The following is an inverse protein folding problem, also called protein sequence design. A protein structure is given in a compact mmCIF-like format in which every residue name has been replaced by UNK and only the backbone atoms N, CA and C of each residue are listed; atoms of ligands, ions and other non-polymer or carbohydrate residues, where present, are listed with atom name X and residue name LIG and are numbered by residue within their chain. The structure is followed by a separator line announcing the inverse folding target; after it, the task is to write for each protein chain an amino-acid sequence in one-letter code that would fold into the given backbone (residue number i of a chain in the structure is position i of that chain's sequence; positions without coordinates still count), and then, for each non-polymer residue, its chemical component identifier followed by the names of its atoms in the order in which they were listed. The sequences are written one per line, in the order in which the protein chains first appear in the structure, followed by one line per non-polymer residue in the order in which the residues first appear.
data_IF_557076135458
#
_entry.id   IF_557076135458
#
_cell.length_a   1.000
_cell.length_b   1.000
_cell.length_c   1.000
_cell.angle_alpha   90.00
_cell.angle_beta   90.00
_cell.angle_gamma   90.00
#
_symmetry.space_group_name_H-M   'P 1'
#
loop_
_entity.id
_entity.type
_entity.pdbx_description
1 polymer ?
#
# COMPACT_ATOMS: atom_id res chain seq x y z
N UNK A 1 -15.09 10.25 -1.44
CA UNK A 1 -14.42 9.25 -0.88
C UNK A 1 -15.01 7.70 -1.67
N UNK A 2 -14.22 7.51 -2.56
CA UNK A 2 -14.75 5.93 -3.47
C UNK A 2 -14.80 5.21 -2.17
N UNK A 3 -15.73 4.37 -1.90
CA UNK A 3 -15.83 3.42 -1.20
C UNK A 3 -15.03 2.11 -1.77
N UNK A 4 -14.86 0.99 -1.52
CA UNK A 4 -14.21 -0.64 -1.58
C UNK A 4 -15.50 -0.47 -2.80
N UNK A 5 -14.47 -1.02 -3.77
CA UNK A 5 -15.16 -1.41 -5.65
C UNK A 5 -16.38 -2.38 -4.78
N UNK A 6 -17.58 -2.02 -5.57
CA UNK A 6 -18.88 -2.65 -4.99
C UNK A 6 -19.24 -3.90 -5.79
N UNK A 7 -18.14 -4.55 -6.17
CA UNK A 7 -17.88 -6.14 -6.55
C UNK A 7 -16.33 -6.72 -5.78
N UNK A 8 -17.28 -7.92 -5.51
CA UNK A 8 -16.05 -8.57 -4.56
C UNK A 8 -15.03 -8.98 -5.18
N UNK A 9 -13.99 -9.83 -5.22
CA UNK A 9 -13.35 -10.40 -5.83
C UNK A 9 -13.65 -11.70 -6.60
N UNK A 10 -14.65 -12.42 -6.06
CA UNK A 10 -15.43 -13.56 -6.97
C UNK A 10 -16.05 -13.11 -7.66
N UNK A 11 -16.67 -12.20 -7.32
CA UNK A 11 -17.68 -10.98 -8.48
C UNK A 11 -16.72 -10.70 -10.02
N UNK A 12 -15.42 -10.16 -9.39
CA UNK A 12 -14.94 -9.99 -10.53
C UNK A 12 -14.56 -11.20 -11.50
N UNK A 13 -13.47 -11.87 -10.85
CA UNK A 13 -13.41 -13.24 -11.47
C UNK A 13 -14.16 -14.00 -12.44
N UNK A 14 -15.53 -13.92 -11.72
CA UNK A 14 -16.66 -14.73 -12.58
C UNK A 14 -16.96 -13.58 -14.08
N UNK A 15 -16.97 -12.68 -13.31
CA UNK A 15 -17.22 -11.68 -14.16
C UNK A 15 -16.39 -11.60 -15.57
N UNK A 16 -15.20 -12.01 -15.55
CA UNK A 16 -14.08 -11.72 -16.17
C UNK A 16 -14.38 -13.04 -16.97
N UNK A 17 -14.39 -14.44 -16.59
CA UNK A 17 -14.94 -15.19 -17.12
C UNK A 17 -16.07 -15.77 -18.19
N UNK A 18 -17.16 -14.99 -17.84
CA UNK A 18 -18.43 -14.34 -18.84
C UNK A 18 -17.90 -13.92 -20.03
N UNK A 19 -16.56 -12.59 -19.60
CA UNK A 19 -16.31 -11.62 -20.56
C UNK A 19 -15.55 -12.48 -21.96
N UNK A 20 -15.01 -13.85 -21.21
CA UNK A 20 -14.00 -14.00 -22.12
C UNK A 20 -14.43 -15.27 -23.31
N UNK A 21 -15.70 -15.50 -22.23
CA UNK A 21 -16.53 -16.34 -22.80
C UNK A 21 -17.71 -15.98 -23.71
N UNK A 22 -17.39 -14.24 -24.26
CA UNK A 22 -18.06 -13.50 -25.31
C UNK A 22 -19.18 -12.75 -24.45
N UNK A 23 -19.24 -13.07 -23.12
CA UNK A 23 -20.95 -12.23 -22.90
C UNK A 23 -20.84 -10.47 -22.51
N UNK A 24 -21.49 -9.62 -22.73
CA UNK A 24 -21.76 -8.69 -23.08
C UNK A 24 -22.37 -8.11 -21.37
N UNK A 25 -21.57 -7.05 -20.80
CA UNK A 25 -21.84 -6.00 -19.87
C UNK A 25 -23.31 -6.29 -19.20
N UNK A 26 -23.84 -5.77 -19.58
CA UNK A 26 -25.65 -5.83 -19.01
C UNK A 26 -25.78 -7.38 -18.75
N UNK A 27 -25.68 -8.31 -19.75
CA UNK A 27 -25.97 -9.94 -19.39
C UNK A 27 -24.96 -10.45 -17.85
N UNK A 28 -23.60 -10.00 -17.97
CA UNK A 28 -23.00 -10.57 -16.91
C UNK A 28 -23.01 -9.66 -15.71
N UNK A 29 -23.84 -8.70 -15.58
CA UNK A 29 -24.30 -7.75 -14.42
C UNK A 29 -25.64 -8.52 -13.88
N UNK A 30 -26.99 -8.60 -14.72
CA UNK A 30 -27.97 -9.73 -14.35
C UNK A 30 -27.62 -11.14 -13.84
N UNK A 31 -26.75 -11.37 -14.43
CA UNK A 31 -25.69 -12.94 -14.06
C UNK A 31 -25.49 -12.82 -12.95
N UNK A 32 -24.94 -11.55 -12.55
CA UNK A 32 -24.34 -11.64 -10.78
C UNK A 32 -25.18 -11.19 -10.15
N UNK A 33 -26.10 -10.40 -10.45
CA UNK A 33 -27.02 -9.68 -9.93
C UNK A 33 -26.51 -8.73 -9.14
N UNK A 34 -25.69 -7.81 -9.93
CA UNK A 34 -24.97 -6.37 -9.43
C UNK A 34 -25.34 -5.33 -10.52
N UNK A 35 -24.94 -4.34 -10.26
CA UNK A 35 -25.43 -2.79 -10.87
C UNK A 35 -24.62 -2.82 -12.16
N UNK A 36 -24.74 -2.58 -13.53
CA UNK A 36 -24.56 -2.89 -14.65
C UNK A 36 -23.44 -1.54 -14.74
N UNK A 37 -23.22 -0.68 -13.74
CA UNK A 37 -22.46 0.63 -13.37
C UNK A 37 -20.92 -0.13 -12.58
N UNK A 38 -21.41 -1.11 -11.88
CA UNK A 38 -20.23 -1.50 -10.78
C UNK A 38 -19.22 -2.56 -11.92
N UNK A 39 -20.38 -3.25 -12.86
CA UNK A 39 -19.46 -3.92 -14.04
C UNK A 39 -18.98 -2.74 -15.07
N UNK A 40 -19.09 -1.70 -15.20
CA UNK A 40 -19.07 -1.59 -16.42
C UNK A 40 -17.29 -1.53 -16.45
N UNK A 41 -16.67 -0.47 -15.65
CA UNK A 41 -15.51 -0.27 -14.75
C UNK A 41 -14.53 -1.14 -15.33
N UNK A 42 -14.99 -2.45 -15.26
CA UNK A 42 -14.31 -4.07 -15.14
C UNK A 42 -14.35 -4.15 -16.80
N UNK A 43 -15.69 -3.92 -17.35
CA UNK A 43 -15.65 -4.26 -18.66
C UNK A 43 -14.61 -3.49 -19.75
N UNK A 44 -14.68 -2.10 -19.58
CA UNK A 44 -13.69 -1.29 -19.83
C UNK A 44 -12.24 -1.82 -19.57
N UNK A 45 -11.75 -1.82 -18.59
CA UNK A 45 -10.32 -2.51 -18.05
C UNK A 45 -10.48 -3.82 -18.85
N UNK A 46 -11.18 -4.57 -19.18
CA UNK A 46 -10.78 -6.40 -19.67
C UNK A 46 -10.54 -6.02 -20.92
N UNK A 47 -11.53 -4.98 -21.60
CA UNK A 47 -11.33 -5.08 -23.70
C UNK A 47 -10.24 -4.01 -23.23
N UNK A 48 -9.03 -3.60 -22.73
CA UNK A 48 -8.37 -3.06 -22.97
C UNK A 48 -6.45 -4.06 -22.35
N UNK A 49 -6.84 -4.69 -21.52
CA UNK A 49 -6.16 -5.66 -20.93
C UNK A 49 -6.22 -7.25 -20.73
N UNK A 50 -7.85 -8.04 -21.17
CA UNK A 50 -7.61 -9.10 -21.28
C UNK A 50 -8.17 -9.49 -20.15
N UNK A 51 -8.08 -10.74 -19.86
CA UNK A 51 -7.61 -11.37 -18.65
C UNK A 51 -6.19 -10.55 -17.03
N UNK A 52 -6.02 -10.08 -17.35
CA UNK A 52 -5.29 -9.20 -16.79
C UNK A 52 -6.02 -7.97 -16.04
N UNK A 53 -7.18 -8.06 -16.37
CA UNK A 53 -8.05 -6.88 -15.32
C UNK A 53 -8.45 -6.83 -14.06
N UNK A 54 -8.35 -8.21 -13.53
CA UNK A 54 -8.21 -8.61 -12.17
C UNK A 54 -7.44 -8.13 -11.25
N UNK A 55 -5.55 -7.35 -12.21
CA UNK A 55 -4.77 -7.12 -11.28
C UNK A 55 -4.52 -6.07 -10.25
N UNK A 56 -5.46 -5.76 -9.62
CA UNK A 56 -5.35 -5.27 -8.65
C UNK A 56 -4.04 -4.35 -7.99
N UNK A 57 -3.43 -3.70 -8.29
CA UNK A 57 -2.54 -2.89 -8.48
C UNK A 57 -2.36 -2.70 -5.86
N UNK A 58 -1.41 -3.71 -5.39
CA UNK A 58 -1.22 -3.01 -4.38
C UNK A 58 -1.64 -1.74 -4.00
N UNK A 59 -3.19 -1.68 -2.91
CA UNK A 59 -3.18 -0.57 -2.68
C UNK A 59 -1.85 0.01 -2.00
N UNK A 60 -1.21 0.83 -1.61
CA UNK A 60 0.16 1.54 -1.13
C UNK A 60 0.47 1.11 -0.05
N UNK A 61 1.32 0.99 -0.02
CA UNK A 61 1.95 -0.21 1.45
C UNK A 61 1.40 1.04 2.56
N UNK A 62 0.67 0.29 3.06
CA UNK A 62 -0.21 1.22 4.40
C UNK A 62 0.85 0.95 5.64
N UNK A 63 1.69 1.83 6.29
CA UNK A 63 2.31 1.52 7.63
C UNK A 63 1.14 2.56 8.40
N UNK A 64 1.19 1.71 9.92
CA UNK A 64 0.57 2.13 11.23
C UNK A 64 0.90 3.75 11.52
N UNK A 65 0.90 4.24 12.13
CA UNK A 65 1.07 5.36 12.70
C UNK A 65 2.05 5.30 13.53
N UNK A 66 2.26 4.24 14.87
CA UNK A 66 3.03 4.06 15.61
C UNK A 66 4.53 3.60 15.02
N UNK A 67 3.99 2.24 13.79
CA UNK A 67 5.25 2.01 12.73
C UNK A 67 6.50 3.29 12.67
N UNK A 68 5.68 4.27 11.61
CA UNK A 68 6.26 5.58 11.78
C UNK A 68 6.93 6.07 12.93
N UNK A 69 6.08 6.59 13.68
CA UNK A 69 6.67 6.99 15.10
C UNK A 69 7.65 6.59 15.40
N UNK A 70 7.52 4.83 15.40
CA UNK A 70 8.53 4.36 16.07
C UNK A 70 10.33 4.67 15.37
N UNK A 71 9.97 4.56 13.95
CA UNK A 71 11.40 4.88 13.02
C UNK A 71 11.72 5.78 13.22
N UNK A 72 11.18 6.94 13.33
CA UNK A 72 11.31 8.58 12.97
C UNK A 72 12.37 8.37 14.30
N UNK A 73 11.97 8.08 15.53
CA UNK A 73 12.30 8.10 16.78
C UNK A 73 13.64 7.58 17.07
N UNK A 74 13.73 6.45 16.29
CA UNK A 74 15.13 5.51 16.47
C UNK A 74 15.92 6.17 15.20
N UNK A 75 15.85 6.80 14.49
CA UNK A 75 16.05 7.66 13.23
C UNK A 75 16.89 9.18 14.56
N UNK A 76 16.21 9.66 14.80
CA UNK A 76 16.63 10.53 15.39
C UNK A 76 17.49 10.09 16.46
N UNK A 77 17.28 9.57 17.32
CA UNK A 77 18.04 9.25 18.52
C UNK A 77 19.58 8.78 17.79
N UNK A 78 19.55 7.95 16.70
CA UNK A 78 20.77 7.70 16.38
C UNK A 78 21.30 8.94 15.96
N UNK A 79 20.74 10.12 14.81
CA UNK A 79 21.34 11.06 14.45
C UNK A 79 21.76 11.88 15.61
N UNK A 80 21.24 11.59 16.94
CA UNK A 80 21.12 12.65 17.82
C UNK A 80 22.47 12.67 18.91
N UNK A 81 22.52 11.30 18.52
CA UNK A 81 23.83 10.39 19.67
C UNK A 81 24.85 10.39 18.48
N UNK A 82 24.87 10.39 16.96
CA UNK A 82 26.39 10.07 16.24
C UNK A 82 26.42 11.56 15.62
N UNK A 83 25.41 12.19 15.20
CA UNK A 83 26.14 13.47 14.48
C UNK A 83 25.55 14.91 14.69
N UNK A 84 24.81 15.23 15.58
CA UNK A 84 24.09 16.09 16.02
C UNK A 84 25.06 17.18 17.04
N UNK A 85 25.77 15.75 17.96
CA UNK A 85 26.79 16.57 18.90
C UNK A 85 28.07 16.43 18.55
N UNK A 86 28.36 16.44 17.71
CA UNK A 86 29.79 16.87 16.73
C UNK A 86 29.52 18.40 16.31
N UNK A 87 28.58 18.86 15.55
CA UNK A 87 28.56 20.17 15.82
C UNK A 87 28.68 21.16 16.88
N UNK A 88 28.56 20.40 18.42
CA UNK A 88 28.85 21.54 19.14
C UNK A 88 30.04 20.70 20.23
N UNK A 89 30.47 19.79 20.31
CA UNK A 89 31.50 19.09 21.27
C UNK A 89 32.36 18.05 19.54
N UNK A 90 33.57 19.53 19.61
CA UNK A 90 34.49 19.25 18.29
C UNK A 90 35.27 17.58 18.51
N UNK A 91 35.11 17.18 19.84
CA UNK A 91 35.88 16.14 20.16
C UNK A 91 35.06 14.67 19.97
N UNK A 92 34.32 14.51 20.86
CA UNK A 92 33.98 13.17 20.46
C UNK A 92 32.18 13.08 20.81
N UNK A 93 31.26 12.28 20.13
CA UNK A 93 30.14 11.74 20.24
C UNK A 93 29.25 11.65 21.65
N UNK A 94 28.17 11.85 21.88
CA UNK A 94 27.37 11.83 23.44
C UNK A 94 27.40 10.58 23.75
N UNK A 95 27.73 9.36 22.89
CA UNK A 95 27.50 8.04 22.91
C UNK A 95 29.02 7.48 23.72
N UNK A 96 30.44 8.31 22.93
CA UNK A 96 31.59 7.86 22.83
C UNK A 96 32.06 8.41 24.35
N UNK A 97 31.63 9.79 24.77
CA UNK A 97 31.73 10.50 26.27
C UNK A 97 31.36 9.63 27.11
N UNK A 98 30.21 8.75 27.26
CA UNK A 98 29.30 7.81 28.12
C UNK A 98 30.40 6.64 27.96
N UNK A 99 30.53 6.29 27.45
CA UNK A 99 31.63 5.24 27.22
C UNK A 99 33.12 4.95 27.96
N UNK A 100 32.92 6.82 27.82
CA UNK A 100 34.84 7.08 28.45
C UNK A 100 34.56 7.39 29.65
N UNK A 101 33.52 8.25 29.75
CA UNK A 101 33.02 8.49 31.46
C UNK A 101 33.04 6.60 32.11
N UNK A 102 32.66 5.73 31.77
CA UNK A 102 32.91 4.13 32.33
C UNK A 102 33.70 3.80 32.20
N UNK A 103 34.91 4.16 31.26
CA UNK A 103 35.70 3.50 31.72
C UNK A 103 36.98 3.70 32.25
N UNK A 104 36.47 5.17 33.27
CA UNK A 104 37.15 5.84 33.79
C UNK A 104 37.22 5.64 35.21
#
# INVERSE_FOLDING_TARGET
MAGPSSLTEEQRAAAIELFDDGWARRSVATRLGVSVWAVGRLYDLWRVRGGAALVRKPSKRSFSFEFKLEVTLDDYITWFNTSRGHTHCEVLSPVQYRTQTLAA
#
